data_IF_839941812824
#
_entry.id   IF_839941812824
#
_cell.length_a   1.000
_cell.length_b   1.000
_cell.length_c   1.000
_cell.angle_alpha   90.00
_cell.angle_beta   90.00
_cell.angle_gamma   90.00
#
_symmetry.space_group_name_H-M   'P 1'
#
loop_
_entity.id
_entity.type
_entity.pdbx_description
1 polymer ?
#
# COMPACT_ATOMS: atom_id res chain seq x y z
N UNK A 1 74.27 -20.35 -33.09
CA UNK A 1 73.09 -19.72 -31.71
C UNK A 1 72.92 -18.99 -33.01
N UNK A 2 71.72 -19.02 -33.18
CA UNK A 2 70.75 -18.26 -34.24
C UNK A 2 69.40 -17.81 -33.45
N UNK A 3 69.68 -16.78 -32.33
CA UNK A 3 68.11 -16.47 -31.67
C UNK A 3 67.18 -15.83 -32.49
N UNK A 4 66.30 -17.06 -33.12
CA UNK A 4 64.86 -15.65 -34.00
C UNK A 4 64.08 -15.45 -32.79
N UNK A 5 63.90 -14.60 -32.22
CA UNK A 5 63.09 -13.00 -31.84
C UNK A 5 61.15 -13.59 -32.57
N UNK A 6 60.92 -14.27 -32.69
CA UNK A 6 59.11 -14.07 -32.85
C UNK A 6 58.85 -13.55 -32.16
N UNK A 7 57.96 -12.85 -33.34
CA UNK A 7 57.15 -11.09 -32.67
C UNK A 7 56.28 -11.97 -31.90
N UNK A 8 55.80 -11.50 -30.60
CA UNK A 8 54.70 -12.16 -30.00
C UNK A 8 53.72 -11.05 -30.27
N UNK A 9 52.85 -11.46 -31.16
CA UNK A 9 51.80 -10.74 -31.91
C UNK A 9 50.51 -11.08 -30.99
N UNK A 10 50.89 -9.72 -29.66
CA UNK A 10 50.04 -9.61 -29.22
C UNK A 10 48.53 -9.08 -29.66
N UNK A 11 47.79 -10.13 -29.94
CA UNK A 11 46.73 -10.65 -30.40
C UNK A 11 45.28 -9.38 -30.18
N UNK A 12 45.85 -7.98 -30.53
CA UNK A 12 44.48 -7.27 -30.47
C UNK A 12 42.97 -7.43 -30.79
N UNK A 13 42.52 -8.34 -29.94
CA UNK A 13 41.33 -8.69 -30.07
C UNK A 13 40.37 -7.04 -30.28
N UNK A 14 40.24 -7.21 -31.88
CA UNK A 14 39.31 -5.71 -31.40
C UNK A 14 38.35 -6.63 -31.61
N UNK A 15 36.95 -6.27 -30.79
CA UNK A 15 35.65 -6.24 -30.99
C UNK A 15 35.44 -6.16 -32.59
N UNK A 16 34.38 -7.16 -33.09
CA UNK A 16 33.28 -6.67 -34.54
C UNK A 16 32.79 -5.81 -33.60
N UNK A 17 32.29 -4.49 -34.91
CA UNK A 17 31.06 -3.82 -34.76
C UNK A 17 29.94 -4.38 -34.46
N UNK A 18 29.81 -5.70 -34.97
CA UNK A 18 28.34 -6.29 -33.95
C UNK A 18 28.14 -6.57 -32.85
N UNK A 19 29.69 -6.96 -32.18
CA UNK A 19 29.52 -7.13 -30.69
C UNK A 19 29.24 -5.95 -30.26
N UNK A 20 30.06 -4.87 -30.59
CA UNK A 20 29.87 -3.37 -29.79
C UNK A 20 28.57 -3.03 -30.14
N UNK A 21 27.56 -3.17 -31.10
CA UNK A 21 26.06 -2.95 -31.58
C UNK A 21 25.45 -4.07 -30.16
N UNK A 22 25.83 -5.44 -30.79
CA UNK A 22 25.23 -6.31 -29.62
C UNK A 22 25.16 -5.22 -28.23
N UNK A 23 26.39 -5.30 -27.71
CA UNK A 23 26.81 -5.03 -26.22
C UNK A 23 26.08 -3.87 -25.67
N UNK A 24 25.59 -2.77 -26.43
CA UNK A 24 25.09 -1.17 -26.76
C UNK A 24 23.80 -1.49 -26.87
N UNK A 25 23.03 -2.26 -27.85
CA UNK A 25 21.43 -3.09 -27.10
C UNK A 25 20.93 -3.83 -25.83
N UNK A 26 22.15 -4.43 -25.18
CA UNK A 26 21.49 -5.01 -24.17
C UNK A 26 22.06 -4.13 -22.98
N UNK A 27 22.62 -3.20 -22.88
CA UNK A 27 22.90 -1.69 -21.58
C UNK A 27 21.34 -1.25 -22.00
N UNK A 28 20.92 -0.52 -23.25
CA UNK A 28 19.70 0.62 -23.32
C UNK A 28 18.81 -0.51 -22.54
N UNK A 29 18.56 -2.12 -23.77
CA UNK A 29 17.27 -2.97 -22.39
C UNK A 29 17.79 -2.98 -21.26
N UNK A 30 18.76 -3.00 -20.26
CA UNK A 30 18.89 -2.90 -19.11
C UNK A 30 18.68 -1.85 -18.51
N UNK A 31 19.07 -0.93 -19.29
CA UNK A 31 18.35 0.63 -18.69
C UNK A 31 17.17 0.39 -18.35
N UNK A 32 16.10 0.54 -19.77
CA UNK A 32 14.92 0.61 -19.59
C UNK A 32 14.00 -0.42 -18.81
N UNK A 33 15.01 -1.82 -17.99
CA UNK A 33 13.82 -2.48 -17.13
C UNK A 33 14.56 -2.19 -15.79
N UNK A 34 15.72 -1.12 -15.49
CA UNK A 34 16.21 -0.58 -14.63
C UNK A 34 15.42 0.79 -13.91
N UNK A 35 15.03 1.86 -15.17
CA UNK A 35 13.87 2.98 -15.35
C UNK A 35 12.56 2.03 -14.91
N UNK A 36 11.87 0.92 -15.53
CA UNK A 36 10.94 0.82 -15.14
C UNK A 36 10.54 -0.01 -13.63
N UNK A 37 11.57 -0.80 -13.06
CA UNK A 37 11.54 -1.53 -12.11
C UNK A 37 11.58 -0.25 -10.93
N UNK A 38 12.05 0.94 -11.33
CA UNK A 38 12.46 2.18 -10.06
C UNK A 38 10.71 2.72 -10.55
N UNK A 39 9.94 2.84 -11.77
CA UNK A 39 9.00 3.32 -11.35
C UNK A 39 7.98 2.46 -10.40
N UNK A 40 8.07 0.65 -11.03
CA UNK A 40 7.39 -0.07 -10.19
C UNK A 40 7.27 -0.33 -8.90
N UNK A 41 8.50 -0.14 -8.16
CA UNK A 41 8.93 0.48 -6.57
C UNK A 41 8.22 1.21 -6.09
N UNK A 42 8.53 2.66 -6.98
CA UNK A 42 7.72 3.74 -6.20
C UNK A 42 6.28 3.64 -6.05
N UNK A 43 5.60 3.00 -6.68
CA UNK A 43 4.03 2.48 -6.92
C UNK A 43 3.87 1.62 -5.76
N UNK A 44 4.55 0.80 -5.59
CA UNK A 44 4.56 -0.20 -4.40
C UNK A 44 4.77 0.23 -3.47
N UNK A 45 5.52 1.44 -3.27
CA UNK A 45 6.18 2.00 -1.91
C UNK A 45 4.63 3.03 -1.44
N UNK A 46 4.37 3.64 -2.60
CA UNK A 46 3.52 4.58 -2.37
C UNK A 46 1.98 4.01 -1.83
N UNK A 47 1.71 2.66 -2.51
CA UNK A 47 0.06 1.84 -1.99
C UNK A 47 0.44 1.04 -0.78
N UNK A 48 1.83 1.17 -0.49
CA UNK A 48 1.89 0.31 0.78
C UNK A 48 1.93 1.52 1.99
N UNK A 49 2.20 2.14 1.62
CA UNK A 49 2.43 3.52 2.47
C UNK A 49 0.59 3.90 3.06
N UNK A 50 -0.21 4.19 1.83
CA UNK A 50 -1.65 4.23 2.00
C UNK A 50 -2.24 3.03 2.56
N UNK A 51 -1.85 2.07 2.81
CA UNK A 51 -2.51 0.68 3.35
C UNK A 51 -2.59 0.97 4.68
N UNK A 52 -0.91 1.43 5.34
CA UNK A 52 -0.15 1.45 6.48
C UNK A 52 -1.04 2.37 7.32
N UNK A 53 -1.35 3.50 6.86
CA UNK A 53 -2.53 4.87 6.83
C UNK A 53 -3.54 4.23 7.48
N UNK A 54 -4.08 3.35 6.26
CA UNK A 54 -5.69 2.88 6.45
C UNK A 54 -5.90 1.87 7.92
N UNK A 55 -4.98 1.22 8.22
CA UNK A 55 -4.71 0.69 9.05
C UNK A 55 -4.52 1.36 10.61
N UNK A 56 -4.03 2.12 10.66
CA UNK A 56 -3.50 2.94 11.43
C UNK A 56 -5.08 3.78 12.10
N UNK A 57 -5.57 4.42 11.03
CA UNK A 57 -6.54 4.66 11.37
C UNK A 57 -8.18 3.93 11.78
N UNK A 58 -7.84 2.73 11.49
CA UNK A 58 -8.34 1.09 11.85
C UNK A 58 -8.62 1.25 12.84
N UNK A 59 -6.99 1.33 13.47
CA UNK A 59 -6.48 0.89 15.12
C UNK A 59 -7.17 2.29 16.05
N UNK A 60 -7.26 3.48 15.60
CA UNK A 60 -7.59 4.72 16.06
C UNK A 60 -8.74 4.82 16.14
N UNK A 61 -10.19 4.08 15.22
CA UNK A 61 -11.19 4.23 15.57
C UNK A 61 -11.77 3.04 16.79
N UNK A 62 -10.76 1.47 16.38
CA UNK A 62 -10.79 0.85 17.20
C UNK A 62 -10.36 1.41 19.10
N UNK A 63 -9.91 2.20 19.04
CA UNK A 63 -9.50 2.59 20.31
C UNK A 63 -10.19 3.57 20.93
N UNK A 64 -10.58 4.52 20.29
CA UNK A 64 -12.00 5.27 19.91
C UNK A 64 -12.97 4.64 20.96
N UNK A 65 -13.54 3.70 20.03
CA UNK A 65 -14.95 2.77 20.28
C UNK A 65 -14.38 1.86 21.50
N UNK A 66 -13.25 1.45 22.05
CA UNK A 66 -12.48 1.67 22.91
C UNK A 66 -12.92 1.70 24.75
N UNK A 67 -12.63 3.24 24.36
CA UNK A 67 -12.97 4.20 25.14
C UNK A 67 -14.18 4.98 25.59
N UNK A 68 -15.37 4.24 24.86
CA UNK A 68 -16.66 5.02 24.84
C UNK A 68 -17.02 5.57 23.94
N UNK A 69 -16.95 6.28 23.01
CA UNK A 69 -17.66 7.04 22.02
C UNK A 69 -18.13 6.00 20.94
N UNK A 70 -19.43 6.65 20.99
CA UNK A 70 -20.56 6.21 19.46
C UNK A 70 -19.54 6.36 18.40
N UNK A 71 -20.38 5.42 17.40
CA UNK A 71 -19.75 5.46 15.86
C UNK A 71 -20.13 6.73 15.08
N UNK A 72 -20.78 7.69 15.26
CA UNK A 72 -20.67 8.81 14.48
C UNK A 72 -20.07 9.62 15.29
N UNK A 73 -19.73 9.47 16.56
CA UNK A 73 -18.67 10.66 17.22
C UNK A 73 -16.99 10.14 16.63
N UNK A 74 -16.93 8.83 16.63
CA UNK A 74 -15.90 8.11 15.86
C UNK A 74 -15.36 8.76 14.78
N UNK A 75 -16.36 8.59 13.68
CA UNK A 75 -16.45 9.07 12.32
C UNK A 75 -16.07 10.80 12.50
N UNK A 76 -16.65 11.55 13.30
CA UNK A 76 -15.96 12.82 13.12
C UNK A 76 -15.16 13.53 13.43
N UNK A 77 -14.63 12.55 14.67
CA UNK A 77 -13.13 12.71 15.38
C UNK A 77 -11.98 12.43 14.83
N UNK A 78 -12.05 10.75 13.72
CA UNK A 78 -11.16 10.60 12.48
C UNK A 78 -10.94 11.90 11.46
N UNK A 79 -9.42 12.10 11.28
CA UNK A 79 -9.11 12.85 9.95
C UNK A 79 -9.73 12.56 8.84
N UNK A 80 -10.59 13.40 7.53
CA UNK A 80 -10.58 12.77 6.02
C UNK A 80 -9.23 12.81 5.52
N UNK A 81 -8.81 11.61 5.15
CA UNK A 81 -7.79 11.69 4.72
C UNK A 81 -8.50 11.24 2.85
N UNK A 82 -7.69 11.39 2.09
CA UNK A 82 -8.34 11.55 0.66
C UNK A 82 -7.74 10.31 -0.07
N UNK A 83 -6.79 9.28 0.43
CA UNK A 83 -6.67 7.85 0.37
C UNK A 83 -8.14 6.93 0.58
N UNK A 84 -8.72 7.37 1.98
CA UNK A 84 -10.04 6.27 2.31
C UNK A 84 -11.28 6.47 1.66
N UNK A 85 -11.35 5.86 1.04
CA UNK A 85 -12.77 6.00 0.20
C UNK A 85 -14.04 5.59 1.05
N UNK A 86 -13.74 4.77 2.00
CA UNK A 86 -15.54 4.25 3.17
C UNK A 86 -14.77 3.40 4.41
N UNK A 87 -15.02 4.33 5.20
CA UNK A 87 -14.74 3.86 7.04
C UNK A 87 -16.59 3.54 7.30
N UNK A 88 -16.13 2.29 7.79
CA UNK A 88 -17.73 1.71 8.47
C UNK A 88 -17.51 1.18 9.30
N UNK A 89 -18.62 1.46 10.40
CA UNK A 89 -18.64 0.84 11.96
C UNK A 89 -19.79 0.13 12.30
N UNK A 90 -19.98 -0.63 12.40
CA UNK A 90 -21.40 -1.31 12.61
C UNK A 90 -21.73 -1.17 13.92
N UNK A 91 -23.00 -0.77 13.96
CA UNK A 91 -23.87 -1.26 15.11
C UNK A 91 -23.12 -2.02 16.73
N UNK A 92 -23.06 -1.05 17.84
CA UNK A 92 -22.81 -1.92 18.86
C UNK A 92 -23.75 -3.03 19.26
N UNK A 93 -23.07 -4.42 19.14
CA UNK A 93 -23.61 -5.82 19.63
C UNK A 93 -23.07 -6.62 20.80
N UNK A 94 -24.06 -7.15 21.24
CA UNK A 94 -23.67 -7.44 23.13
C UNK A 94 -23.07 -8.98 22.53
N UNK A 95 -22.04 -9.41 22.73
CA UNK A 95 -21.62 -11.06 22.80
C UNK A 95 -21.20 -11.09 23.89
N UNK A 96 -21.48 -12.61 24.48
CA UNK A 96 -20.90 -13.56 25.44
C UNK A 96 -19.60 -13.92 24.98
N UNK A 97 -18.63 -13.86 26.19
CA UNK A 97 -17.55 -14.40 26.48
C UNK A 97 -17.44 -15.01 27.82
N UNK A 98 -17.49 -16.44 27.67
CA UNK A 98 -17.94 -16.71 28.87
C UNK A 98 -19.19 -16.32 29.75
N UNK A 99 -18.77 -16.34 30.56
CA UNK A 99 -19.71 -15.90 31.50
C UNK A 99 -20.33 -14.56 31.94
N UNK A 100 -19.46 -13.72 31.20
CA UNK A 100 -19.44 -11.85 30.86
C UNK A 100 -20.34 -11.11 29.33
N UNK A 101 -21.22 -10.53 29.50
CA UNK A 101 -21.48 -9.78 28.69
C UNK A 101 -20.29 -8.99 28.20
N UNK A 102 -20.00 -8.89 27.11
CA UNK A 102 -19.01 -7.41 26.53
C UNK A 102 -19.53 -7.08 25.13
N UNK A 103 -19.69 -5.63 25.20
CA UNK A 103 -20.17 -5.11 23.82
C UNK A 103 -18.69 -5.04 22.77
N UNK A 104 -19.31 -5.42 21.22
CA UNK A 104 -18.24 -5.97 20.30
C UNK A 104 -19.01 -4.50 19.20
N UNK A 105 -17.95 -4.35 18.50
CA UNK A 105 -18.22 -2.95 16.90
C UNK A 105 -17.68 -3.92 15.77
N UNK A 106 -17.69 -3.98 14.98
CA UNK A 106 -16.82 -4.21 13.41
C UNK A 106 -16.27 -3.33 12.83
N UNK A 107 -15.35 -3.06 12.66
CA UNK A 107 -14.62 -1.83 11.67
C UNK A 107 -14.49 -2.17 10.55
N UNK A 108 -14.66 -1.88 9.79
CA UNK A 108 -14.67 -1.54 7.86
C UNK A 108 -13.72 -0.38 7.73
N UNK A 109 -13.14 -0.51 6.95
CA UNK A 109 -12.66 0.49 6.09
C UNK A 109 -11.64 -0.21 4.57
N UNK A 110 -12.29 0.71 3.93
CA UNK A 110 -11.62 0.86 2.35
C UNK A 110 -10.58 2.08 2.03
N UNK A 111 -9.45 1.39 1.68
CA UNK A 111 -8.28 1.96 0.81
C UNK A 111 -8.27 2.12 -0.86
N UNK A 112 -8.19 3.79 -1.28
CA UNK A 112 -8.03 3.15 -2.24
C UNK A 112 -6.20 3.69 -2.83
N UNK A 113 -6.00 2.26 -3.28
CA UNK A 113 -4.40 1.73 -3.48
C UNK A 113 -3.94 2.09 -4.65
N UNK A 114 -4.59 3.03 -5.66
CA UNK A 114 -3.88 3.59 -6.60
C UNK A 114 -4.00 5.17 -6.54
N UNK A 115 -2.89 6.08 -7.20
CA UNK A 115 -2.70 6.89 -7.04
C UNK A 115 -3.43 7.51 -7.87
N UNK A 116 -3.45 7.69 -8.96
CA UNK A 116 -4.19 8.37 -10.37
C UNK A 116 -5.76 8.33 -9.88
N UNK A 117 -6.31 8.11 -9.08
CA UNK A 117 -7.91 7.49 -8.70
C UNK A 117 -8.12 8.27 -6.84
N UNK A 118 -6.98 9.04 -6.33
CA UNK A 118 -7.35 9.73 -5.05
C UNK A 118 -8.19 10.83 -5.70
N UNK A 119 -9.43 10.65 -5.13
CA UNK A 119 -10.13 12.01 -5.31
C UNK A 119 -9.61 13.48 -4.80
N UNK A 120 -8.47 14.01 -5.27
CA UNK A 120 -8.37 15.94 -3.88
C UNK A 120 -9.28 15.99 -4.61
N UNK A 121 -10.23 16.85 -3.51
CA UNK A 121 -10.99 17.99 -3.64
C UNK A 121 -10.93 19.07 -4.62
N UNK A 122 -10.94 18.44 -5.87
CA UNK A 122 -10.82 19.53 -6.94
C UNK A 122 -11.95 19.00 -7.76
N UNK A 123 -13.11 19.91 -8.43
CA UNK A 123 -14.37 19.81 -8.31
C UNK A 123 -14.32 19.46 -9.43
N UNK A 124 -14.28 18.07 -10.39
CA UNK A 124 -13.88 17.56 -11.32
C UNK A 124 -14.44 16.07 -11.21
N UNK A 125 -15.82 16.56 -11.32
CA UNK A 125 -16.70 14.63 -11.39
C UNK A 125 -16.34 14.06 -12.72
N UNK A 126 -15.00 13.11 -12.11
CA UNK A 126 -14.75 11.81 -13.42
C UNK A 126 -15.66 10.86 -12.74
N UNK A 127 -16.85 10.83 -14.00
CA UNK A 127 -17.40 9.98 -13.99
C UNK A 127 -17.06 8.34 -13.99
N UNK A 128 -15.98 8.01 -14.03
CA UNK A 128 -15.42 6.95 -14.74
C UNK A 128 -15.86 6.06 -13.40
N UNK A 129 -16.93 5.02 -13.78
CA UNK A 129 -17.10 3.45 -12.88
C UNK A 129 -15.92 2.62 -13.19
N UNK A 130 -15.32 2.49 -11.99
CA UNK A 130 -14.38 1.82 -12.30
C UNK A 130 -14.13 0.49 -11.69
N UNK A 131 -13.59 -0.11 -11.72
CA UNK A 131 -13.49 -1.66 -12.18
C UNK A 131 -12.55 -1.86 -10.68
N UNK A 132 -12.66 -3.06 -9.88
CA UNK A 132 -12.47 -3.56 -9.10
C UNK A 132 -10.79 -3.56 -8.19
N UNK A 133 -9.78 -3.13 -9.09
CA UNK A 133 -8.36 -2.92 -8.60
C UNK A 133 -7.95 -2.19 -8.08
N UNK A 134 -8.62 -0.96 -7.96
CA UNK A 134 -8.32 0.05 -7.43
C UNK A 134 -8.38 0.33 -5.86
N UNK A 135 -9.04 -1.07 -5.30
CA UNK A 135 -9.60 -0.33 -3.95
C UNK A 135 -9.45 -1.71 -3.10
N UNK A 136 -8.79 -1.62 -1.85
CA UNK A 136 -8.68 -2.39 -0.98
C UNK A 136 -9.38 -2.44 0.21
N UNK A 137 -10.19 -3.32 0.34
CA UNK A 137 -10.80 -3.60 1.83
C UNK A 137 -9.93 -4.19 2.81
N UNK A 138 -9.62 -3.29 4.00
CA UNK A 138 -8.63 -4.01 4.80
C UNK A 138 -9.24 -5.24 5.75
N UNK A 139 -8.65 -5.66 5.98
CA UNK A 139 -9.12 -6.95 6.97
C UNK A 139 -10.23 -6.58 8.01
N UNK A 140 -11.17 -7.08 8.42
CA UNK A 140 -12.43 -6.71 9.26
C UNK A 140 -11.85 -6.51 10.78
N UNK A 141 -11.77 -5.52 11.56
CA UNK A 141 -11.46 -5.08 12.93
C UNK A 141 -12.53 -5.38 13.64
N UNK A 142 -12.44 -6.32 14.14
CA UNK A 142 -13.89 -6.66 15.44
C UNK A 142 -13.21 -6.11 17.07
N UNK A 143 -13.85 -5.59 17.53
CA UNK A 143 -13.85 -4.94 18.51
C UNK A 143 -14.35 -5.00 20.05
N UNK A 144 -13.65 -5.50 20.93
CA UNK A 144 -14.31 -5.94 22.35
C UNK A 144 -14.01 -4.04 23.33
N UNK A 145 -15.73 -3.94 23.77
CA UNK A 145 -15.33 -3.07 24.95
C UNK A 145 -16.06 -3.89 26.08
N UNK A 146 -14.94 -4.00 26.77
CA UNK A 146 -15.27 -4.57 28.42
C UNK A 146 -16.46 -3.82 29.26
N UNK A 147 -17.55 -4.08 29.62
CA UNK A 147 -17.94 -3.68 30.73
C UNK A 147 -17.36 -2.96 32.11
N UNK A 148 -17.18 -1.68 32.02
CA UNK A 148 -16.67 -0.88 33.20
C UNK A 148 -17.72 -1.55 34.51
N UNK A 149 -17.55 -2.27 35.82
CA UNK A 149 -18.42 -2.58 36.65
C UNK A 149 -18.70 -1.20 37.46
N UNK A 150 -19.95 -0.74 36.84
CA UNK A 150 -20.31 0.18 37.60
C UNK A 150 -20.42 0.03 39.17
N UNK A 151 -19.31 0.90 39.94
CA UNK A 151 -19.22 1.33 41.29
C UNK A 151 -20.58 1.37 42.07
N UNK A 152 -20.96 0.63 42.59
CA UNK A 152 -21.59 0.80 43.66
C UNK A 152 -21.17 1.70 44.74
#
# INVERSE_FOLDING_TARGET
MKSSLQPATLSQRAYSLIEVLAASGIIVIALGAAVSLGIATVSQEESGNRIARGLSIQENAARLFRLGLSSEEIIRLIPSDPCIEELSISTPYSVMVGSVSVTASDIDLTVITNPSKVRWISGVSDNNKMEGDARRALPRLTVYRPYTRTGN
#
